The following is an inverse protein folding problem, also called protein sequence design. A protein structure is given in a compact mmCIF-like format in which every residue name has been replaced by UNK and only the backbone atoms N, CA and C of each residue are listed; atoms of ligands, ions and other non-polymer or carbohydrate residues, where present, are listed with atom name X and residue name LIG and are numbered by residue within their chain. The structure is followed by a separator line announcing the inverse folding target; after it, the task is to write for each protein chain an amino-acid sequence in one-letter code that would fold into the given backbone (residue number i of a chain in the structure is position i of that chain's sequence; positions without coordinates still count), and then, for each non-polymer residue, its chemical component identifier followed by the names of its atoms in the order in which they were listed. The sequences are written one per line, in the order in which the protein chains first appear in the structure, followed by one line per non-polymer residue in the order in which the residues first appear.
data_IF_484169988600
#
_entry.id   IF_484169988600
#
_cell.length_a   1.000
_cell.length_b   1.000
_cell.length_c   1.000
_cell.angle_alpha   90.00
_cell.angle_beta   90.00
_cell.angle_gamma   90.00
#
_symmetry.space_group_name_H-M   'P 1'
#
loop_
_entity.id
_entity.type
_entity.pdbx_description
1 polymer ?
#
# COMPACT_ATOMS: atom_id res chain seq x y z
N UNK A 1 14.19 -39.27 56.48
CA UNK A 1 15.91 -39.73 56.02
C UNK A 1 16.87 -38.23 56.07
N UNK A 2 17.52 -38.06 56.49
CA UNK A 2 18.00 -36.51 56.13
C UNK A 2 18.95 -36.53 54.90
N UNK A 3 18.97 -35.77 54.13
CA UNK A 3 19.43 -35.44 52.39
C UNK A 3 21.12 -34.44 53.41
N UNK A 4 21.88 -35.16 53.32
CA UNK A 4 23.27 -34.10 53.26
C UNK A 4 23.69 -33.62 51.95
N UNK A 5 24.10 -32.57 51.72
CA UNK A 5 24.44 -31.66 51.01
C UNK A 5 26.01 -30.94 51.00
N UNK A 6 27.09 -32.08 50.19
CA UNK A 6 27.81 -31.78 49.88
C UNK A 6 27.98 -30.30 49.52
N UNK A 7 28.92 -29.58 49.98
CA UNK A 7 29.59 -28.28 49.36
C UNK A 7 30.87 -28.77 49.05
N UNK A 8 30.72 -28.70 47.16
CA UNK A 8 32.16 -28.35 47.12
C UNK A 8 32.51 -27.14 46.86
N UNK A 9 33.94 -26.71 46.98
CA UNK A 9 34.59 -25.25 46.86
C UNK A 9 34.68 -25.15 45.60
N UNK A 10 34.35 -23.92 44.93
CA UNK A 10 34.72 -23.78 43.76
C UNK A 10 36.02 -22.96 43.77
N UNK A 11 36.75 -22.81 43.74
CA UNK A 11 38.03 -21.54 43.56
C UNK A 11 37.76 -20.85 42.15
N UNK A 12 36.88 -19.28 42.94
CA UNK A 12 37.03 -18.24 41.83
C UNK A 12 38.30 -17.86 41.62
N UNK A 13 39.08 -17.54 40.01
CA UNK A 13 39.93 -16.85 40.10
C UNK A 13 40.07 -15.55 40.17
N UNK A 14 41.15 -15.15 41.17
CA UNK A 14 40.90 -13.34 40.93
C UNK A 14 41.29 -12.66 40.24
N UNK A 15 40.47 -11.97 39.29
CA UNK A 15 40.51 -10.98 38.49
C UNK A 15 41.15 -9.82 38.87
N UNK A 16 42.38 -9.34 38.61
CA UNK A 16 42.79 -8.33 39.30
C UNK A 16 42.29 -6.75 38.57
N UNK A 17 42.20 -5.86 39.53
CA UNK A 17 41.35 -4.94 38.83
C UNK A 17 41.82 -4.15 37.61
N UNK A 18 41.76 -4.38 36.61
CA UNK A 18 42.08 -3.09 35.55
C UNK A 18 42.38 -1.90 35.41
N UNK A 19 44.02 -1.76 35.27
CA UNK A 19 44.24 0.16 35.68
C UNK A 19 44.24 0.48 34.37
N UNK A 20 44.57 1.91 33.88
CA UNK A 20 44.88 2.27 32.59
C UNK A 20 46.18 2.06 32.69
N UNK A 21 46.96 2.24 31.44
CA UNK A 21 48.29 1.29 31.00
C UNK A 21 48.91 0.07 31.24
N UNK A 22 47.99 -1.30 32.18
CA UNK A 22 48.19 -2.47 32.48
C UNK A 22 48.10 -3.03 30.99
N UNK A 23 48.77 -4.23 30.85
CA UNK A 23 49.13 -5.00 29.78
C UNK A 23 47.86 -5.17 29.41
N UNK A 24 47.28 -5.44 27.98
CA UNK A 24 46.22 -6.48 27.61
C UNK A 24 46.31 -7.22 26.31
N UNK A 25 45.44 -8.29 26.15
CA UNK A 25 45.67 -9.04 25.13
C UNK A 25 45.57 -8.68 24.17
N UNK A 26 44.29 -8.45 24.51
CA UNK A 26 43.15 -8.60 22.61
C UNK A 26 42.88 -7.26 22.51
N UNK A 27 43.22 -6.67 21.51
CA UNK A 27 42.63 -5.34 20.97
C UNK A 27 41.04 -5.35 20.97
N UNK A 28 40.65 -4.41 21.35
CA UNK A 28 38.91 -3.73 21.07
C UNK A 28 38.36 -4.33 22.55
N UNK A 29 38.83 -4.87 22.95
CA UNK A 29 38.13 -5.55 24.48
C UNK A 29 37.79 -4.46 25.25
N UNK A 30 36.72 -4.71 26.25
CA UNK A 30 36.12 -3.49 26.59
C UNK A 30 36.07 -4.05 27.87
N UNK A 31 36.45 -3.53 29.42
CA UNK A 31 36.17 -4.08 30.90
C UNK A 31 35.96 -2.73 31.58
N UNK A 32 34.64 -3.42 32.75
CA UNK A 32 34.37 -2.32 33.34
C UNK A 32 35.33 -2.09 35.17
N UNK A 33 35.94 -1.38 35.29
CA UNK A 33 36.74 -1.48 36.85
C UNK A 33 36.28 -0.18 37.39
N UNK A 34 36.10 -0.59 38.88
CA UNK A 34 35.25 1.18 39.75
C UNK A 34 34.35 2.22 38.42
N UNK A 35 33.68 1.42 38.43
CA UNK A 35 32.23 1.98 37.43
C UNK A 35 32.83 2.93 36.16
N UNK A 36 34.16 2.50 35.66
CA UNK A 36 34.92 3.18 34.38
C UNK A 36 34.97 2.14 33.76
N UNK A 37 34.86 2.38 32.28
CA UNK A 37 34.80 1.80 31.25
C UNK A 37 36.62 1.81 30.81
N UNK A 38 37.13 0.78 30.21
CA UNK A 38 38.43 0.91 29.61
C UNK A 38 38.57 0.24 28.20
N UNK A 39 38.73 0.31 27.15
CA UNK A 39 39.44 -0.32 25.99
C UNK A 39 40.89 -0.68 25.75
N UNK A 40 41.20 -1.95 25.34
CA UNK A 40 42.42 -2.57 25.24
C UNK A 40 42.87 -1.88 23.62
N UNK A 41 43.84 -0.82 23.75
CA UNK A 41 44.28 -0.67 22.18
C UNK A 41 45.72 -0.64 22.39
N UNK A 42 46.14 -0.56 20.86
CA UNK A 42 47.71 -0.36 20.70
C UNK A 42 48.06 0.79 20.77
N UNK A 43 49.16 0.69 21.65
CA UNK A 43 50.31 1.42 22.01
C UNK A 43 51.77 1.63 22.11
N UNK A 44 52.22 1.53 20.60
CA UNK A 44 53.49 1.02 20.09
C UNK A 44 53.91 -0.71 20.05
N UNK A 45 54.30 -1.58 20.45
CA UNK A 45 54.35 -2.25 20.13
C UNK A 45 53.54 -3.08 21.01
N UNK A 46 52.92 -2.79 22.02
CA UNK A 46 52.34 -3.60 23.25
C UNK A 46 50.41 -3.31 22.95
N UNK A 47 49.97 -4.02 23.60
CA UNK A 47 48.29 -3.47 24.15
C UNK A 47 48.17 -3.05 25.06
N UNK A 48 47.58 -1.61 25.65
CA UNK A 48 47.39 -1.66 26.91
C UNK A 48 45.91 -1.06 27.34
N UNK A 49 45.36 -0.90 28.29
CA UNK A 49 43.93 -0.43 28.55
C UNK A 49 43.93 0.96 29.03
N UNK A 50 43.16 1.50 28.40
CA UNK A 50 42.66 3.42 28.30
C UNK A 50 41.23 3.20 28.50
N UNK A 51 41.05 3.97 29.34
CA UNK A 51 39.66 4.92 29.73
C UNK A 51 38.81 5.12 28.50
N UNK A 52 38.20 4.42 28.16
CA UNK A 52 36.74 4.99 27.06
C UNK A 52 36.54 6.39 27.41
N UNK A 53 36.52 7.61 26.16
CA UNK A 53 36.00 8.70 26.71
C UNK A 53 34.70 8.55 26.28
N UNK A 54 33.72 8.96 27.57
CA UNK A 54 32.27 9.23 28.04
C UNK A 54 32.09 10.04 26.68
N UNK A 55 31.15 10.26 25.91
CA UNK A 55 30.66 10.67 24.62
C UNK A 55 29.83 11.97 26.06
N UNK A 56 30.51 13.68 25.92
CA UNK A 56 29.95 14.63 26.48
C UNK A 56 28.05 14.68 25.77
N UNK A 57 27.44 14.72 26.64
CA UNK A 57 26.18 14.62 26.34
C UNK A 57 25.81 16.46 25.66
N UNK A 58 25.43 16.01 24.50
CA UNK A 58 25.07 17.01 23.22
C UNK A 58 24.20 17.72 24.42
N UNK A 59 23.87 19.36 24.05
CA UNK A 59 22.87 19.85 24.53
C UNK A 59 21.68 19.61 24.22
N UNK A 60 20.51 18.86 24.04
CA UNK A 60 19.52 18.37 24.15
C UNK A 60 18.23 19.81 23.76
N UNK A 61 18.31 20.43 22.47
CA UNK A 61 17.38 21.31 21.90
C UNK A 61 16.07 21.07 22.93
N UNK A 62 15.94 22.18 23.95
CA UNK A 62 14.90 22.37 24.31
C UNK A 62 13.78 22.62 23.45
N UNK A 63 12.30 21.79 23.18
CA UNK A 63 11.51 21.70 22.81
C UNK A 63 10.80 22.74 23.11
N UNK A 64 10.96 23.98 21.92
CA UNK A 64 10.02 24.79 21.25
C UNK A 64 8.18 24.19 22.16
N UNK A 65 7.60 24.73 22.46
CA UNK A 65 5.91 24.74 22.64
C UNK A 65 5.53 24.81 20.85
N UNK A 66 5.25 23.89 20.53
CA UNK A 66 4.72 23.56 19.58
C UNK A 66 3.31 24.46 20.01
N UNK A 67 2.81 25.24 18.68
CA UNK A 67 1.37 25.99 19.12
C UNK A 67 0.58 24.38 18.96
N UNK A 68 -0.24 24.43 20.43
CA UNK A 68 -1.18 23.33 20.27
C UNK A 68 -2.37 24.04 18.88
N UNK A 69 -2.51 23.20 18.51
CA UNK A 69 -3.61 23.86 17.38
C UNK A 69 -4.93 24.09 17.86
N UNK A 70 -5.36 25.30 17.64
CA UNK A 70 -6.26 25.75 18.14
C UNK A 70 -7.55 25.54 17.44
N UNK A 71 -8.39 24.06 18.56
CA UNK A 71 -9.56 23.28 17.74
C UNK A 71 -10.32 24.36 16.98
N UNK A 72 -9.82 24.39 15.41
CA UNK A 72 -10.92 24.74 14.51
C UNK A 72 -12.23 24.24 14.95
N UNK A 73 -13.19 25.52 15.08
CA UNK A 73 -14.21 25.57 15.00
C UNK A 73 -15.11 24.36 14.16
N UNK A 74 -15.65 22.88 14.85
CA UNK A 74 -15.82 22.52 13.93
C UNK A 74 -17.07 22.79 13.91
N UNK A 75 -17.26 23.87 12.42
CA UNK A 75 -18.50 24.02 12.23
C UNK A 75 -18.45 22.43 11.39
N UNK A 76 -19.49 21.74 11.51
CA UNK A 76 -20.62 20.90 10.81
C UNK A 76 -20.74 21.13 9.15
N UNK A 77 -19.54 20.99 8.56
CA UNK A 77 -19.61 21.56 7.10
C UNK A 77 -19.98 21.11 5.91
N UNK A 78 -20.89 20.63 5.61
CA UNK A 78 -21.48 20.41 4.32
C UNK A 78 -20.85 20.83 3.04
N UNK A 79 -19.84 21.60 3.15
CA UNK A 79 -18.88 22.39 2.34
C UNK A 79 -17.71 21.46 2.78
N UNK A 80 -17.16 20.33 3.48
CA UNK A 80 -16.14 19.79 3.24
C UNK A 80 -16.85 18.41 2.04
N UNK A 81 -17.79 18.07 2.53
CA UNK A 81 -17.89 16.66 1.74
C UNK A 81 -18.07 17.25 0.02
N UNK A 82 -18.43 18.29 -0.09
CA UNK A 82 -18.72 19.14 -1.53
C UNK A 82 -17.40 19.12 -2.08
N UNK A 83 -16.79 19.76 -1.02
CA UNK A 83 -15.15 20.51 -1.34
C UNK A 83 -14.09 18.85 -1.61
N UNK A 84 -14.40 17.72 -1.04
CA UNK A 84 -13.78 16.69 -1.52
C UNK A 84 -14.36 16.02 -3.03
N UNK A 85 -15.69 16.19 -2.92
CA UNK A 85 -16.34 15.55 -4.22
C UNK A 85 -15.85 15.83 -5.29
N UNK A 86 -15.63 17.94 -5.04
CA UNK A 86 -15.42 18.82 -6.18
C UNK A 86 -14.15 18.00 -6.45
N UNK A 87 -13.03 18.17 -5.46
CA UNK A 87 -11.76 17.97 -5.35
C UNK A 87 -11.05 16.65 -6.66
N UNK A 88 -11.60 15.62 -6.07
CA UNK A 88 -12.29 14.42 -7.11
C UNK A 88 -12.57 14.64 -8.22
N UNK A 89 -13.74 15.17 -8.71
CA UNK A 89 -14.04 15.33 -10.13
C UNK A 89 -12.94 16.16 -10.91
N UNK A 90 -12.76 17.07 -9.96
CA UNK A 90 -11.36 17.78 -10.53
C UNK A 90 -10.12 17.26 -10.99
N UNK A 91 -9.48 16.45 -10.25
CA UNK A 91 -8.74 15.60 -10.47
C UNK A 91 -8.92 14.29 -12.15
N UNK A 92 -10.26 14.43 -12.26
CA UNK A 92 -11.12 13.21 -13.11
C UNK A 92 -11.01 14.13 -14.33
N UNK A 93 -11.07 15.56 -14.45
CA UNK A 93 -11.28 16.13 -15.92
C UNK A 93 -10.19 17.13 -16.06
N UNK A 94 -9.49 17.26 -14.56
CA UNK A 94 -8.23 18.31 -15.38
C UNK A 94 -7.07 17.84 -15.52
N UNK A 95 -6.66 16.60 -14.77
CA UNK A 95 -5.41 15.87 -15.31
C UNK A 95 -5.28 14.99 -16.54
N UNK A 96 -4.36 15.17 -17.16
CA UNK A 96 -3.89 15.23 -18.79
C UNK A 96 -3.89 13.73 -18.59
N UNK A 97 -4.33 12.91 -19.45
CA UNK A 97 -4.03 11.65 -20.05
C UNK A 97 -2.87 11.44 -21.43
N UNK A 98 -1.99 12.22 -21.24
CA UNK A 98 -1.05 12.50 -22.41
C UNK A 98 -0.08 12.33 -21.61
N UNK A 99 1.16 11.66 -21.53
CA UNK A 99 2.34 11.43 -20.60
C UNK A 99 3.61 11.18 -21.15
N UNK A 100 4.35 11.82 -21.72
CA UNK A 100 5.97 11.64 -22.67
C UNK A 100 6.86 11.28 -20.99
N UNK A 101 6.50 11.25 -20.19
CA UNK A 101 7.20 10.45 -18.77
C UNK A 101 6.83 9.00 -18.56
N UNK A 102 5.65 8.43 -19.37
CA UNK A 102 4.93 7.07 -19.39
C UNK A 102 6.26 6.44 -20.02
N UNK A 103 7.24 5.02 -19.64
CA UNK A 103 8.35 4.21 -20.56
C UNK A 103 7.29 3.05 -20.30
N UNK A 104 6.34 2.98 -19.63
CA UNK A 104 6.21 1.38 -19.48
C UNK A 104 5.68 0.67 -20.28
N UNK A 105 6.28 -0.26 -21.27
CA UNK A 105 5.71 -1.13 -22.41
C UNK A 105 4.63 -1.76 -21.93
N UNK A 106 3.14 -1.95 -22.75
CA UNK A 106 1.75 -2.58 -22.66
C UNK A 106 2.23 -3.93 -23.28
N UNK A 107 2.12 -5.33 -22.61
CA UNK A 107 2.08 -6.54 -23.30
C UNK A 107 0.84 -7.16 -23.19
N UNK A 108 -0.19 -6.97 -23.61
CA UNK A 108 -1.39 -7.80 -23.68
C UNK A 108 -1.57 -9.78 -24.22
N UNK A 109 -1.45 -9.99 -23.16
CA UNK A 109 -1.54 -11.71 -23.29
C UNK A 109 -3.19 -12.14 -23.82
N UNK A 110 -3.67 -12.84 -24.62
CA UNK A 110 -5.43 -13.06 -24.75
C UNK A 110 -5.40 -14.56 -25.23
N UNK A 111 -6.11 -15.80 -24.04
CA UNK A 111 -6.00 -16.59 -24.29
C UNK A 111 -7.47 -17.10 -25.47
N UNK A 112 -7.41 -17.53 -27.16
CA UNK A 112 -8.12 -17.67 -27.88
C UNK A 112 -9.59 -18.16 -27.33
N UNK A 113 -10.83 -17.45 -28.04
CA UNK A 113 -11.92 -17.39 -27.74
C UNK A 113 -13.00 -16.54 -27.70
N UNK A 114 -14.43 -16.58 -27.00
CA UNK A 114 -15.52 -15.61 -27.43
C UNK A 114 -14.89 -14.55 -26.68
N UNK A 115 -14.01 -13.87 -26.82
CA UNK A 115 -13.67 -12.97 -25.74
C UNK A 115 -14.26 -11.02 -25.86
N UNK A 116 -15.52 -10.96 -26.80
CA UNK A 116 -15.79 -9.82 -26.92
C UNK A 116 -14.47 -8.37 -26.85
N UNK A 117 -15.08 -7.13 -26.51
CA UNK A 117 -14.87 -6.18 -26.57
C UNK A 117 -13.46 -5.96 -25.63
N UNK A 118 -13.92 -6.74 -24.67
CA UNK A 118 -12.99 -6.62 -23.56
C UNK A 118 -11.61 -6.95 -23.36
N UNK A 119 -10.60 -7.58 -24.12
CA UNK A 119 -9.55 -7.19 -24.26
C UNK A 119 -8.93 -5.59 -25.01
N UNK A 120 -9.34 -5.23 -25.58
CA UNK A 120 -9.39 -3.72 -26.12
C UNK A 120 -9.59 -2.88 -24.87
N UNK A 121 -10.84 -2.60 -24.04
CA UNK A 121 -11.28 -2.50 -23.07
C UNK A 121 -10.08 -2.15 -22.35
N UNK A 122 -9.53 -3.76 -21.82
CA UNK A 122 -8.65 -3.41 -20.73
C UNK A 122 -7.47 -2.71 -21.16
N UNK A 123 -6.98 -3.09 -22.23
CA UNK A 123 -5.59 -2.73 -23.02
C UNK A 123 -5.47 -1.05 -22.99
N UNK A 124 -6.67 -0.56 -23.11
CA UNK A 124 -7.03 0.94 -23.37
C UNK A 124 -7.24 1.51 -21.83
N UNK A 125 -7.61 0.43 -21.02
CA UNK A 125 -8.24 1.10 -19.75
C UNK A 125 -6.48 1.36 -19.03
N UNK A 126 -5.85 0.00 -19.29
CA UNK A 126 -4.34 0.03 -18.85
C UNK A 126 -3.66 1.93 -18.98
N UNK A 127 -3.81 1.28 -20.47
CA UNK A 127 -2.50 2.57 -20.86
C UNK A 127 -2.90 3.92 -20.37
N UNK A 128 -4.31 4.23 -20.15
CA UNK A 128 -5.14 5.49 -19.80
C UNK A 128 -4.69 5.33 -18.62
N UNK A 129 -5.03 4.44 -17.56
CA UNK A 129 -4.29 4.53 -16.29
C UNK A 129 -2.73 5.10 -15.89
N UNK A 130 -1.71 4.51 -16.56
CA UNK A 130 -0.90 4.67 -16.57
C UNK A 130 -0.20 6.06 -17.17
N UNK A 131 -0.54 6.71 -17.87
CA UNK A 131 -0.43 7.91 -18.37
C UNK A 131 -0.81 9.01 -17.57
N UNK A 132 -2.65 8.83 -16.88
CA UNK A 132 -3.20 9.59 -15.64
C UNK A 132 -2.23 9.01 -14.76
N UNK A 133 -1.42 8.11 -14.03
CA UNK A 133 -0.75 8.20 -13.40
C UNK A 133 0.58 8.95 -13.04
N UNK A 134 0.92 8.87 -14.47
CA UNK A 134 2.13 9.71 -14.46
C UNK A 134 2.28 11.16 -14.41
N UNK A 135 0.68 11.29 -14.88
CA UNK A 135 0.77 12.53 -14.72
C UNK A 135 0.86 13.34 -13.31
N UNK A 136 -0.05 12.40 -12.12
CA UNK A 136 -0.04 12.73 -11.09
C UNK A 136 1.43 12.62 -10.46
N UNK A 137 2.39 12.46 -11.22
CA UNK A 137 4.04 11.75 -10.49
C UNK A 137 4.08 10.42 -10.04
N UNK A 138 2.96 9.51 -10.18
CA UNK A 138 2.95 8.06 -10.13
C UNK A 138 3.58 7.13 -10.92
N UNK A 139 4.25 7.52 -12.18
CA UNK A 139 4.73 7.02 -13.13
C UNK A 139 5.21 5.37 -12.58
N UNK A 140 5.37 4.41 -13.20
CA UNK A 140 5.45 3.06 -13.24
C UNK A 140 6.75 2.81 -13.03
N UNK A 141 7.74 1.84 -12.13
CA UNK A 141 8.68 2.16 -12.16
C UNK A 141 9.01 0.79 -12.68
N UNK A 142 8.17 -0.52 -13.33
CA UNK A 142 8.49 -1.40 -14.26
C UNK A 142 8.38 -0.52 -15.64
N UNK A 143 9.71 -1.53 -16.72
CA UNK A 143 9.64 -1.22 -17.64
C UNK A 143 8.72 -2.03 -18.86
N UNK A 144 7.84 -2.76 -17.95
CA UNK A 144 7.30 -3.76 -19.20
C UNK A 144 5.72 -3.85 -17.64
N UNK A 145 4.69 -4.09 -18.38
CA UNK A 145 3.52 -4.29 -17.50
C UNK A 145 2.82 -5.42 -18.78
N UNK A 146 2.51 -6.96 -18.16
CA UNK A 146 2.10 -7.67 -19.00
C UNK A 146 0.33 -7.76 -18.70
N UNK A 147 -0.39 -7.81 -19.52
CA UNK A 147 -1.58 -8.25 -18.76
C UNK A 147 -2.02 -9.44 -19.69
N UNK A 148 -2.45 -10.50 -18.54
CA UNK A 148 -3.51 -11.67 -19.26
C UNK A 148 -4.55 -11.84 -19.19
N UNK A 149 -5.28 -11.67 -20.16
CA UNK A 149 -6.44 -12.11 -20.07
C UNK A 149 -6.65 -13.71 -20.38
N UNK A 150 -7.24 -14.24 -19.52
CA UNK A 150 -7.36 -15.82 -19.46
C UNK A 150 -8.31 -16.71 -19.29
N UNK A 151 -8.99 -17.32 -20.50
CA UNK A 151 -10.27 -17.70 -20.06
C UNK A 151 -10.40 -19.16 -19.25
N UNK A 152 -9.16 -19.82 -18.96
CA UNK A 152 -9.40 -20.95 -18.11
C UNK A 152 -8.11 -21.04 -17.31
N UNK A 153 -8.34 -21.28 -16.07
CA UNK A 153 -7.27 -21.67 -15.03
C UNK A 153 -6.02 -22.37 -15.68
N UNK A 154 -6.04 -23.14 -16.41
CA UNK A 154 -4.51 -23.48 -16.85
C UNK A 154 -3.87 -22.89 -17.87
N UNK A 155 -4.64 -22.03 -18.74
CA UNK A 155 -3.74 -21.52 -19.23
C UNK A 155 -3.23 -20.05 -18.90
N UNK A 156 -3.98 -19.78 -17.52
CA UNK A 156 -3.54 -18.37 -16.55
C UNK A 156 -2.38 -18.89 -16.00
N UNK A 157 -2.52 -20.00 -15.48
CA UNK A 157 -1.07 -20.72 -14.42
C UNK A 157 0.16 -20.21 -15.09
N UNK A 158 -0.04 -21.05 -16.76
CA UNK A 158 1.19 -21.22 -17.61
C UNK A 158 1.70 -19.68 -17.55
N UNK A 159 1.03 -18.57 -18.25
CA UNK A 159 1.14 -17.56 -18.68
C UNK A 159 1.90 -16.88 -17.13
N UNK A 160 1.46 -17.13 -16.42
CA UNK A 160 1.93 -16.77 -14.85
C UNK A 160 3.00 -17.59 -14.62
N UNK A 161 3.57 -18.89 -14.61
CA UNK A 161 4.77 -19.39 -14.79
C UNK A 161 5.66 -18.59 -15.73
N UNK A 162 5.61 -18.43 -16.57
CA UNK A 162 6.53 -17.32 -17.56
C UNK A 162 6.66 -16.26 -17.35
N UNK A 163 5.88 -15.02 -16.81
CA UNK A 163 6.26 -14.04 -17.07
C UNK A 163 6.19 -13.47 -15.51
N UNK A 164 5.46 -14.23 -14.99
CA UNK A 164 5.76 -14.03 -12.96
C UNK A 164 5.58 -15.40 -12.57
N UNK A 165 6.91 -16.05 -12.81
CA UNK A 165 7.69 -16.98 -11.93
C UNK A 165 7.41 -16.79 -10.34
N UNK A 166 7.29 -17.52 -9.94
CA UNK A 166 6.51 -17.42 -8.20
C UNK A 166 5.64 -17.05 -7.31
N UNK A 167 5.50 -16.61 -8.43
CA UNK A 167 3.94 -15.62 -7.94
C UNK A 167 2.49 -16.06 -7.62
N UNK A 168 2.26 -17.27 -8.73
CA UNK A 168 1.17 -17.99 -8.48
C UNK A 168 1.43 -19.46 -8.52
N UNK A 169 0.99 -20.47 -7.84
CA UNK A 169 1.70 -21.94 -7.53
C UNK A 169 -0.35 -22.67 -8.45
N UNK A 170 0.70 -24.30 -8.24
CA UNK A 170 -0.51 -25.11 -9.17
C UNK A 170 -2.05 -24.82 -8.66
N UNK A 171 -1.91 -24.86 -6.86
CA UNK A 171 -3.49 -24.41 -6.42
C UNK A 171 -4.02 -23.05 -6.28
N UNK A 172 -3.51 -22.23 -6.69
CA UNK A 172 -3.95 -21.03 -7.24
C UNK A 172 -5.13 -20.76 -8.09
N UNK A 173 -6.32 -20.18 -7.25
CA UNK A 173 -7.50 -20.14 -7.84
C UNK A 173 -7.63 -18.25 -8.28
N UNK A 174 -7.99 -18.19 -9.68
CA UNK A 174 -8.33 -17.19 -10.27
C UNK A 174 -9.93 -16.77 -9.91
N UNK A 175 -9.71 -16.17 -9.10
CA UNK A 175 -11.31 -15.86 -8.62
C UNK A 175 -11.95 -14.45 -8.71
N UNK A 176 -10.68 -13.70 -8.79
CA UNK A 176 -11.25 -12.64 -8.50
C UNK A 176 -11.42 -11.72 -10.34
N UNK A 177 -11.77 -10.00 -10.14
CA UNK A 177 -11.43 -9.40 -11.38
C UNK A 177 -9.92 -9.26 -11.67
N UNK A 178 -8.79 -8.88 -11.09
CA UNK A 178 -7.58 -8.89 -11.57
C UNK A 178 -7.27 -9.37 -10.00
N UNK A 179 -5.79 -9.24 -10.58
CA UNK A 179 -4.96 -8.99 -9.47
C UNK A 179 -3.49 -8.96 -10.03
N UNK A 180 -2.39 -7.99 -9.30
CA UNK A 180 -0.92 -8.06 -9.84
C UNK A 180 -0.01 -8.42 -8.94
N UNK A 181 0.99 -9.30 -9.51
CA UNK A 181 2.08 -9.48 -9.27
C UNK A 181 3.38 -8.87 -10.03
N UNK A 182 3.94 -8.01 -8.87
CA UNK A 182 5.50 -7.53 -9.64
C UNK A 182 6.74 -7.55 -9.02
N UNK A 183 7.71 -7.00 -9.94
CA UNK A 183 9.28 -7.06 -9.88
C UNK A 183 9.54 -5.77 -10.29
N UNK A 184 10.96 -5.30 -9.60
CA UNK A 184 11.95 -4.02 -10.30
C UNK A 184 11.03 -3.92 -12.05
N UNK A 185 11.69 -4.84 -12.48
CA UNK A 185 11.90 -4.42 -13.83
C UNK A 185 10.65 -4.54 -14.85
N UNK A 186 9.60 -5.52 -14.24
CA UNK A 186 8.24 -6.16 -15.24
C UNK A 186 7.04 -6.34 -13.48
N UNK A 187 5.85 -5.74 -14.50
CA UNK A 187 4.62 -6.44 -13.33
C UNK A 187 3.80 -7.01 -14.26
N UNK A 188 2.92 -7.76 -13.76
CA UNK A 188 2.01 -8.84 -14.44
C UNK A 188 0.42 -8.62 -13.09
N UNK A 189 -0.25 -8.06 -14.61
CA UNK A 189 -1.74 -8.18 -13.92
C UNK A 189 -2.61 -9.77 -14.73
N UNK A 190 -3.42 -10.24 -14.20
CA UNK A 190 -3.82 -11.42 -14.44
C UNK A 190 -5.63 -11.42 -13.70
N UNK A 191 -6.26 -11.61 -15.08
CA UNK A 191 -7.62 -11.95 -15.23
C UNK A 191 -8.32 -12.81 -15.61
N UNK A 192 -8.91 -13.40 -14.72
CA UNK A 192 -9.51 -14.36 -15.24
C UNK A 192 -11.13 -13.82 -16.13
N UNK A 193 -11.18 -13.66 -17.28
CA UNK A 193 -12.27 -12.76 -18.32
C UNK A 193 -13.34 -12.99 -17.96
N UNK A 194 -13.38 -14.48 -18.07
CA UNK A 194 -15.28 -14.99 -17.85
C UNK A 194 -15.95 -14.46 -16.01
N UNK A 195 -15.39 -14.50 -15.09
CA UNK A 195 -15.60 -14.05 -13.97
C UNK A 195 -15.68 -12.90 -13.70
N UNK A 196 -14.39 -12.20 -14.20
CA UNK A 196 -14.16 -10.45 -14.32
C UNK A 196 -15.16 -10.15 -14.79
N UNK A 197 -15.67 -10.63 -15.89
CA UNK A 197 -16.59 -9.78 -17.03
C UNK A 197 -17.89 -9.88 -15.89
N UNK A 198 -18.15 -10.93 -15.77
CA UNK A 198 -19.47 -11.26 -15.08
C UNK A 198 -19.70 -11.16 -13.77
N UNK A 199 -18.50 -10.60 -13.21
CA UNK A 199 -18.60 -11.24 -11.77
C UNK A 199 -19.45 -12.00 -10.93
N UNK A 200 -18.88 -13.54 -11.64
CA UNK A 200 -19.46 -14.28 -11.17
C UNK A 200 -18.41 -15.66 -10.90
N UNK A 201 -17.95 -16.30 -10.18
CA UNK A 201 -16.85 -17.32 -10.67
C UNK A 201 -17.38 -18.46 -10.87
N UNK A 202 -18.65 -18.23 -10.77
CA UNK A 202 -19.25 -19.76 -11.49
C UNK A 202 -19.60 -19.96 -13.46
N UNK A 203 -18.86 -18.85 -14.03
CA UNK A 203 -19.40 -18.18 -15.05
C UNK A 203 -18.52 -19.06 -16.04
N UNK A 204 -18.90 -19.84 -17.08
CA UNK A 204 -18.16 -20.88 -17.43
C UNK A 204 -16.90 -20.57 -18.35
N UNK A 205 -15.83 -21.28 -18.72
CA UNK A 205 -14.63 -20.62 -19.44
C UNK A 205 -14.65 -20.46 -20.61
N UNK A 206 -15.83 -21.39 -20.97
CA UNK A 206 -16.72 -21.44 -22.81
C UNK A 206 -18.09 -20.07 -23.01
N UNK A 207 -18.36 -19.15 -22.01
CA UNK A 207 -19.21 -18.28 -21.96
C UNK A 207 -18.68 -17.29 -23.61
N UNK A 208 -19.54 -16.84 -24.26
CA UNK A 208 -20.03 -15.90 -25.17
C UNK A 208 -19.56 -14.55 -24.21
N UNK A 209 -18.75 -13.66 -24.52
CA UNK A 209 -18.32 -12.61 -24.31
C UNK A 209 -19.15 -11.39 -24.91
N UNK A 210 -19.41 -12.07 -26.21
CA UNK A 210 -19.71 -11.35 -27.56
C UNK A 210 -20.92 -10.31 -27.27
N UNK A 211 -21.39 -10.81 -26.59
CA UNK A 211 -23.11 -10.24 -26.37
C UNK A 211 -23.48 -10.01 -25.22
N UNK A 212 -23.96 -8.88 -24.98
CA UNK A 212 -24.34 -8.38 -23.72
C UNK A 212 -26.10 -9.31 -23.02
N UNK A 213 -26.34 -9.77 -23.87
CA UNK A 213 -27.57 -10.93 -23.64
C UNK A 213 -26.64 -12.05 -23.02
N UNK A 214 -25.97 -12.24 -23.47
CA UNK A 214 -25.18 -13.74 -22.50
C UNK A 214 -24.80 -13.39 -21.61
N UNK A 215 -23.62 -12.14 -21.31
CA UNK A 215 -23.47 -11.51 -20.09
C UNK A 215 -24.16 -11.39 -19.12
N UNK A 216 -25.23 -10.69 -19.45
CA UNK A 216 -26.23 -10.13 -18.28
C UNK A 216 -26.97 -11.67 -17.71
N UNK A 217 -26.57 -12.89 -18.15
CA UNK A 217 -27.43 -14.50 -17.92
C UNK A 217 -26.38 -14.85 -16.59
N UNK A 218 -25.18 -14.11 -16.75
CA UNK A 218 -24.35 -14.90 -15.27
C UNK A 218 -23.76 -13.70 -14.51
N UNK A 219 -24.46 -12.26 -14.55
CA UNK A 219 -23.90 -11.33 -13.97
C UNK A 219 -24.62 -11.06 -12.99
N UNK A 220 -24.67 -11.08 -11.96
CA UNK A 220 -25.02 -9.98 -10.43
C UNK A 220 -25.04 -8.80 -10.40
N UNK A 221 -26.42 -8.41 -11.52
CA UNK A 221 -27.00 -6.87 -12.19
C UNK A 221 -26.34 -5.59 -11.35
N UNK A 222 -25.62 -5.67 -10.17
CA UNK A 222 -25.43 -4.60 -9.38
C UNK A 222 -23.78 -4.10 -9.12
N UNK A 223 -22.96 -5.20 -9.87
CA UNK A 223 -21.44 -4.97 -9.39
C UNK A 223 -20.84 -4.92 -10.82
N UNK A 224 -20.38 -3.71 -10.76
CA UNK A 224 -18.92 -3.22 -11.84
C UNK A 224 -18.34 -2.34 -11.03
N UNK A 225 -17.56 -3.01 -10.11
CA UNK A 225 -15.93 -3.30 -10.47
C UNK A 225 -15.86 -2.88 -11.92
N UNK A 226 -15.85 -1.97 -12.61
CA UNK A 226 -15.68 -2.25 -14.30
C UNK A 226 -14.49 -2.79 -14.76
N UNK A 227 -14.69 -3.86 -14.75
CA UNK A 227 -13.85 -4.87 -15.73
C UNK A 227 -12.66 -3.58 -16.32
N UNK A 228 -12.72 -2.45 -16.60
CA UNK A 228 -11.79 -1.14 -17.27
C UNK A 228 -11.29 -1.01 -16.22
N UNK A 229 -11.90 -0.56 -14.58
CA UNK A 229 -11.35 -0.08 -13.45
C UNK A 229 -10.26 -1.52 -12.89
N UNK A 230 -10.66 -2.38 -13.43
CA UNK A 230 -9.85 -3.55 -12.41
C UNK A 230 -8.38 -3.41 -12.77
N UNK A 231 -8.21 -3.45 -14.02
CA UNK A 231 -6.66 -3.26 -14.56
C UNK A 231 -6.23 -1.93 -14.19
N UNK A 232 -6.44 -0.71 -13.59
CA UNK A 232 -6.21 0.72 -13.14
C UNK A 232 -6.16 0.29 -11.55
N UNK A 233 -6.91 -0.61 -10.80
CA UNK A 233 -6.91 -0.41 -9.55
C UNK A 233 -5.32 -1.50 -9.13
N UNK A 234 -5.02 -2.31 -10.03
CA UNK A 234 -4.00 -3.67 -9.89
C UNK A 234 -2.66 -3.09 -10.34
N UNK A 235 -2.83 -2.10 -11.40
CA UNK A 235 -2.20 -1.41 -12.05
C UNK A 235 -1.37 -0.01 -10.59
N UNK A 236 -2.46 0.51 -9.71
CA UNK A 236 -1.67 1.19 -9.07
C UNK A 236 -1.14 0.69 -7.45
N UNK A 237 -1.70 -0.46 -7.18
CA UNK A 237 -0.70 -1.54 -6.68
C UNK A 237 0.63 -1.62 -6.72
N UNK A 238 1.51 -1.23 -8.07
CA UNK A 238 2.76 -1.28 -8.35
C UNK A 238 3.28 -0.44 -7.73
N UNK A 239 2.78 0.92 -7.94
CA UNK A 239 3.78 1.83 -6.77
C UNK A 239 3.30 1.93 -5.33
N UNK A 240 2.12 1.26 -5.12
CA UNK A 240 2.32 1.70 -3.23
C UNK A 240 3.24 1.13 -2.87
N UNK A 241 4.13 0.24 -3.14
CA UNK A 241 4.89 -0.33 -2.03
C UNK A 241 6.52 -0.47 -2.43
N UNK A 242 7.14 0.16 -3.39
CA UNK A 242 8.79 -0.08 -3.67
C UNK A 242 9.39 -0.88 -3.08
N UNK A 243 8.36 -2.54 -2.76
CA UNK A 243 9.02 -3.56 -2.01
C UNK A 243 8.40 -4.93 -3.18
N UNK A 244 7.26 -4.08 -3.71
CA UNK A 244 6.64 -5.82 -4.68
C UNK A 244 6.01 -6.63 -3.77
N UNK A 245 5.43 -6.40 -2.57
CA UNK A 245 4.29 -7.26 -1.82
C UNK A 245 3.70 -6.97 -0.45
N UNK A 246 2.39 -6.79 -0.39
CA UNK A 246 1.55 -6.40 0.72
C UNK A 246 2.19 -5.93 1.66
N UNK A 247 2.73 -4.72 2.16
CA UNK A 247 3.17 -4.17 2.92
C UNK A 247 2.54 -4.24 4.55
N UNK A 248 3.18 -5.46 5.40
CA UNK A 248 2.52 -5.88 6.41
C UNK A 248 2.02 -4.70 7.36
N UNK A 249 2.60 -3.24 7.02
CA UNK A 249 2.24 -2.21 8.40
C UNK A 249 1.11 -1.13 7.42
N UNK A 250 1.28 -1.17 6.02
CA UNK A 250 0.56 -0.53 5.04
C UNK A 250 -1.24 -0.27 5.91
N UNK A 251 -2.44 0.59 6.22
CA UNK A 251 -3.39 0.43 6.72
C UNK A 251 -4.17 -0.06 4.75
N UNK A 252 -4.96 -0.83 5.46
CA UNK A 252 -6.25 -1.11 4.30
C UNK A 252 -6.47 -0.12 3.08
N UNK A 253 -7.09 1.15 3.83
CA UNK A 253 -7.84 2.06 3.17
C UNK A 253 -6.50 2.89 2.24
N UNK A 254 -5.61 2.72 2.57
CA UNK A 254 -4.44 3.27 1.87
C UNK A 254 -4.30 2.47 0.72
N UNK A 255 -4.11 1.45 0.97
CA UNK A 255 -3.25 0.02 -0.06
C UNK A 255 -5.02 -0.01 -1.23
N UNK A 256 -6.24 -0.73 -0.62
CA UNK A 256 -6.58 -1.12 -1.73
C UNK A 256 -8.28 0.44 -2.01
N UNK A 257 -8.34 1.22 -0.81
CA UNK A 257 -8.81 2.22 -1.03
C UNK A 257 -8.36 3.34 -1.72
N UNK A 258 -6.96 3.35 -1.93
CA UNK A 258 -6.56 4.36 -3.02
C UNK A 258 -6.48 3.96 -4.60
N UNK A 259 -6.32 2.13 -4.50
CA UNK A 259 -6.08 1.76 -5.39
C UNK A 259 -7.51 1.51 -6.48
N UNK A 260 -8.60 1.46 -5.22
CA UNK A 260 -10.17 1.79 -6.01
C UNK A 260 -10.41 3.12 -6.36
N UNK A 261 -10.12 4.12 -5.92
CA UNK A 261 -10.44 5.72 -5.67
C UNK A 261 -10.02 5.65 -6.74
N UNK A 262 -8.60 5.90 -7.60
CA UNK A 262 -7.45 5.83 -8.59
C UNK A 262 -7.96 4.86 -9.92
N UNK A 263 -9.05 3.69 -9.13
CA UNK A 263 -9.32 3.06 -10.42
C UNK A 263 -10.50 3.65 -11.12
N UNK A 264 -11.86 3.86 -10.10
CA UNK A 264 -12.81 4.86 -10.18
C UNK A 264 -12.53 5.79 -10.97
N UNK A 265 -11.33 7.06 -10.93
CA UNK A 265 -11.33 7.52 -11.67
C UNK A 265 -10.78 7.62 -13.01
N UNK A 266 -10.30 6.27 -13.19
CA UNK A 266 -9.78 5.83 -15.02
C UNK A 266 -11.62 5.72 -15.55
N UNK A 267 -12.14 4.55 -14.66
CA UNK A 267 -13.14 4.09 -14.99
C UNK A 267 -14.15 5.61 -15.29
N UNK A 268 -14.41 6.58 -14.78
CA UNK A 268 -15.10 7.79 -14.77
C UNK A 268 -14.76 8.12 -16.07
N UNK A 269 -13.26 8.45 -16.51
CA UNK A 269 -12.58 9.01 -17.62
C UNK A 269 -13.12 8.21 -19.04
N UNK A 270 -13.18 6.58 -18.92
CA UNK A 270 -13.69 6.33 -19.97
C UNK A 270 -14.87 6.19 -20.53
N UNK A 271 -15.74 6.48 -19.41
CA UNK A 271 -17.03 6.85 -19.69
C UNK A 271 -17.49 7.93 -20.93
N UNK A 272 -18.74 7.73 -21.77
CA UNK A 272 -19.21 8.74 -22.90
C UNK A 272 -20.32 8.79 -22.12
N UNK A 273 -21.32 10.12 -21.72
CA UNK A 273 -20.58 11.13 -21.01
C UNK A 273 -19.49 10.41 -19.59
N UNK A 274 -18.47 10.98 -19.71
CA UNK A 274 -17.81 11.31 -18.01
C UNK A 274 -18.86 11.14 -17.15
N UNK A 275 -18.59 9.74 -16.07
CA UNK A 275 -19.49 9.62 -15.20
C UNK A 275 -19.14 10.39 -13.90
N UNK A 276 -19.96 11.79 -13.51
CA UNK A 276 -19.46 12.16 -12.43
C UNK A 276 -19.48 10.98 -10.88
N UNK A 277 -18.40 12.00 -10.20
CA UNK A 277 -18.22 11.32 -9.42
C UNK A 277 -19.07 11.95 -7.96
N UNK A 278 -19.32 13.14 -8.28
CA UNK A 278 -20.43 13.57 -7.52
C UNK A 278 -21.24 13.15 -6.90
N UNK A 279 -22.34 11.84 -8.23
CA UNK A 279 -22.91 10.86 -7.85
C UNK A 279 -22.51 9.65 -7.68
N UNK A 280 -21.36 9.44 -7.04
CA UNK A 280 -20.35 7.92 -6.93
C UNK A 280 -21.29 7.20 -5.13
N UNK A 281 -21.82 6.14 -5.27
CA UNK A 281 -21.87 5.76 -3.81
C UNK A 281 -21.10 4.44 -4.23
N UNK A 282 -19.97 4.90 -2.96
CA UNK A 282 -19.10 3.65 -3.57
C UNK A 282 -19.35 1.99 -2.82
N UNK A 283 -20.83 2.24 -2.75
CA UNK A 283 -21.93 1.38 -2.10
C UNK A 283 -21.85 -0.05 -2.88
N UNK A 284 -20.79 -0.85 -3.23
CA UNK A 284 -20.34 -2.11 -3.85
C UNK A 284 -21.71 -2.67 -3.22
N UNK A 285 -22.14 -3.74 -4.44
CA UNK A 285 -23.78 -4.47 -3.61
C UNK A 285 -23.40 -5.63 -2.81
N UNK A 286 -23.36 -4.97 -1.05
CA UNK A 286 -23.39 -6.04 -0.24
C UNK A 286 -22.35 -5.33 0.68
N UNK A 287 -21.69 -4.31 0.74
CA UNK A 287 -20.76 -3.79 1.37
C UNK A 287 -20.58 -2.32 1.56
N UNK A 288 -22.15 -1.58 1.65
CA UNK A 288 -22.17 -0.06 2.05
C UNK A 288 -21.89 -0.04 3.07
N UNK A 289 -22.37 1.26 3.38
CA UNK A 289 -22.70 1.65 5.27
C UNK A 289 -23.71 1.32 5.86
N UNK A 290 -24.35 -0.41 5.63
CA UNK A 290 -24.50 -0.57 6.31
C UNK A 290 -23.76 -2.09 6.87
N UNK A 291 -22.90 -2.25 6.38
CA UNK A 291 -22.23 -3.57 6.98
C UNK A 291 -20.50 -2.86 6.51
N UNK A 292 -20.13 -2.06 7.00
CA UNK A 292 -18.90 -1.40 6.72
C UNK A 292 -19.34 -0.66 7.79
N UNK A 293 -18.99 -0.81 9.41
CA UNK A 293 -19.70 -0.18 10.25
C UNK A 293 -18.10 -0.11 11.14
N UNK A 294 -17.97 0.66 12.21
CA UNK A 294 -16.59 1.47 13.16
C UNK A 294 -15.70 2.38 12.17
N UNK A 295 -14.58 2.71 13.57
CA UNK A 295 -13.79 3.36 13.18
C UNK A 295 -12.81 2.93 11.79
N UNK A 296 -12.09 4.28 11.13
CA UNK A 296 -10.86 3.25 10.27
C UNK A 296 -9.83 2.67 10.95
N UNK A 297 -9.47 3.27 11.63
CA UNK A 297 -8.28 2.08 12.48
C UNK A 297 -8.41 0.32 12.73
N UNK A 298 -9.81 0.30 12.91
CA UNK A 298 -10.17 -1.26 13.13
C UNK A 298 -11.53 -1.73 11.84
N UNK A 299 -11.21 -0.93 10.85
CA UNK A 299 -12.32 -1.02 9.25
C UNK A 299 -12.19 -2.55 9.12
N UNK A 300 -13.06 -3.40 8.89
CA UNK A 300 -13.56 -4.56 8.46
C UNK A 300 -13.06 -4.89 6.89
N UNK A 301 -12.90 -6.07 7.05
CA UNK A 301 -12.61 -6.73 5.69
C UNK A 301 -13.60 -6.53 4.48
N UNK A 302 -13.13 -6.15 3.72
CA UNK A 302 -13.75 -5.64 2.15
C UNK A 302 -13.99 -4.50 2.66
N UNK A 303 -14.48 -3.71 3.34
CA UNK A 303 -15.10 -2.05 3.67
C UNK A 303 -13.56 -1.35 3.13
N UNK A 304 -12.31 -1.50 2.60
CA UNK A 304 -11.47 -0.59 2.66
C UNK A 304 -11.38 -0.69 1.12
N UNK A 305 -12.21 -1.18 -0.07
CA UNK A 305 -12.61 -1.23 -1.27
C UNK A 305 -13.96 0.46 -1.04
N UNK A 306 -14.47 0.20 -0.15
CA UNK A 306 -15.87 1.12 0.10
C UNK A 306 -15.73 2.51 1.22
N UNK A 307 -15.65 2.04 1.99
CA UNK A 307 -15.44 3.02 3.51
C UNK A 307 -14.26 3.65 3.18
N UNK A 308 -13.06 2.87 3.17
CA UNK A 308 -11.84 2.93 2.20
C UNK A 308 -11.10 4.28 1.46
N UNK A 309 -11.95 3.67 0.05
CA UNK A 309 -12.17 4.59 -1.11
C UNK A 309 -12.54 6.31 0.10
N UNK A 310 -13.42 6.09 0.57
CA UNK A 310 -14.34 7.77 1.17
C UNK A 310 -13.07 8.35 2.08
N UNK A 311 -12.07 7.69 2.43
CA UNK A 311 -11.24 8.06 3.31
C UNK A 311 -10.20 8.59 2.72
N UNK A 312 -9.75 7.85 1.12
CA UNK A 312 -8.93 8.40 0.10
C UNK A 312 -9.41 9.70 -0.37
N UNK A 313 -10.70 9.77 -0.34
CA UNK A 313 -11.01 10.68 -0.99
C UNK A 313 -11.02 12.54 0.30
N UNK A 314 -10.98 11.84 1.74
CA UNK A 314 -10.75 13.18 2.53
C UNK A 314 -9.38 13.08 2.11
N UNK A 315 -8.57 12.39 2.38
CA UNK A 315 -7.11 12.20 2.66
C UNK A 315 -6.18 13.13 1.33
N UNK A 316 -7.04 13.00 -0.29
CA UNK A 316 -6.32 13.39 -1.17
C UNK A 316 -7.04 15.10 -1.02
N UNK A 317 -8.54 15.48 -1.03
CA UNK A 317 -8.71 16.43 -0.64
C UNK A 317 -7.80 17.57 0.53
N UNK A 318 -7.81 16.49 1.68
CA UNK A 318 -7.66 17.81 2.67
C UNK A 318 -5.29 17.51 2.61
N UNK A 319 -4.90 17.25 2.06
CA UNK A 319 -3.54 17.05 1.76
C UNK A 319 -3.07 16.67 0.18
N UNK A 320 -3.85 17.08 -0.84
CA UNK A 320 -3.38 16.88 -2.00
C UNK A 320 -2.60 15.51 -2.59
N UNK A 321 -2.59 15.25 -3.89
CA UNK A 321 -1.61 14.06 -4.63
C UNK A 321 0.21 13.92 -4.09
N UNK A 322 0.42 14.86 -3.73
CA UNK A 322 1.71 15.17 -3.68
C UNK A 322 1.88 14.49 -2.48
N UNK A 323 1.31 14.60 -1.22
CA UNK A 323 1.27 14.20 0.24
C UNK A 323 1.46 12.15 -0.36
N UNK A 324 0.30 12.02 -1.04
CA UNK A 324 -0.33 10.78 -1.05
C UNK A 324 0.76 10.36 -2.33
N UNK A 325 2.01 11.09 -2.76
CA UNK A 325 2.78 10.45 -3.43
C UNK A 325 4.23 10.13 -2.62
N UNK A 326 4.30 11.51 -1.83
CA UNK A 326 5.32 11.32 -0.91
C UNK A 326 5.15 10.28 -0.06
N UNK A 327 3.90 9.90 0.26
CA UNK A 327 3.73 8.64 1.65
C UNK A 327 4.03 7.47 0.93
N UNK A 328 3.73 7.39 -0.14
CA UNK A 328 4.07 6.09 -1.07
C UNK A 328 5.54 5.67 -1.52
N UNK A 329 6.06 7.26 -1.69
CA UNK A 329 7.60 6.63 -2.31
C UNK A 329 8.79 6.76 -1.40
N UNK A 330 8.59 7.14 -0.13
CA UNK A 330 9.37 7.13 0.87
C UNK A 330 9.92 5.94 1.49
N UNK A 331 9.43 4.80 0.74
CA UNK A 331 9.94 3.83 0.89
C UNK A 331 9.64 2.79 2.44
N UNK A 332 10.13 2.04 2.89
CA UNK A 332 9.00 0.91 3.87
C UNK A 332 10.31 0.72 5.35
N UNK A 333 11.23 2.36 5.56
CA UNK A 333 12.33 1.77 6.96
C UNK A 333 11.70 2.53 7.90
N UNK A 334 10.52 3.14 7.94
CA UNK A 334 10.15 3.58 9.12
C UNK A 334 8.87 3.14 8.87
N UNK A 335 7.79 2.83 9.82
CA UNK A 335 7.08 2.70 10.96
C UNK A 335 5.52 3.59 10.10
N UNK A 336 4.44 3.01 9.79
CA UNK A 336 3.80 4.04 8.93
C UNK A 336 3.35 5.37 9.56
N UNK A 337 3.23 5.34 10.83
CA UNK A 337 2.33 6.61 11.37
C UNK A 337 3.50 7.47 11.49
N UNK A 338 4.93 7.42 11.64
CA UNK A 338 6.28 8.19 10.85
C UNK A 338 5.97 8.89 10.00
N UNK A 339 6.00 7.80 8.67
CA UNK A 339 5.53 7.57 7.39
C UNK A 339 4.37 8.82 6.85
N UNK A 340 3.54 8.71 7.62
CA UNK A 340 2.54 9.24 7.35
C UNK A 340 2.57 10.80 7.98
N UNK A 341 3.29 11.10 9.13
CA UNK A 341 3.54 12.14 9.72
C UNK A 341 4.45 13.14 8.89
N UNK A 342 5.69 12.34 8.56
CA UNK A 342 6.38 13.13 7.70
C UNK A 342 5.40 13.09 6.13
N UNK A 343 4.85 12.62 5.48
CA UNK A 343 3.99 13.27 4.34
C UNK A 343 3.17 13.91 4.85
N UNK A 344 2.45 14.01 5.42
CA UNK A 344 0.99 15.15 5.92
C UNK A 344 1.37 16.31 6.99
N UNK A 345 2.33 16.03 7.22
CA UNK A 345 2.09 17.18 8.56
C UNK A 345 1.34 17.10 9.65
N UNK A 346 0.69 15.96 9.24
CA UNK A 346 -0.73 15.68 11.12
C UNK A 346 0.17 14.04 11.26
N UNK A 347 -0.16 14.16 12.58
CA UNK A 347 -0.41 12.82 12.95
C UNK A 347 -1.41 11.73 12.39
N UNK A 348 -1.31 10.47 12.65
CA UNK A 348 -2.17 9.69 12.11
C UNK A 348 -3.54 9.58 13.19
N UNK A 349 -3.03 9.78 14.25
CA UNK A 349 -4.25 10.05 15.40
C UNK A 349 -4.80 11.28 14.69
N UNK A 350 -4.34 12.03 14.60
CA UNK A 350 -5.33 13.81 14.48
C UNK A 350 -5.80 13.41 13.18
N UNK A 351 -5.26 12.54 12.21
CA UNK A 351 -5.87 12.37 10.91
C UNK A 351 -7.31 10.84 11.28
N UNK A 352 -6.61 10.21 12.09
CA UNK A 352 -8.29 9.28 12.21
C UNK A 352 -9.04 10.06 12.94
N UNK A 353 -9.11 11.24 13.82
CA UNK A 353 -10.03 11.73 14.53
C UNK A 353 -10.52 12.45 13.51
N UNK A 354 -10.28 13.21 12.67
CA UNK A 354 -10.73 14.12 11.92
C UNK A 354 -11.69 12.83 10.35
N UNK A 355 -10.95 12.02 9.54
CA UNK A 355 -11.70 11.42 8.53
C UNK A 355 -12.68 10.64 9.02
N UNK A 356 -12.85 10.30 10.96
CA UNK A 356 -14.06 9.55 11.17
C UNK A 356 -15.12 10.30 11.53
N UNK A 357 -15.25 11.85 11.36
CA UNK A 357 -15.98 12.83 11.49
C UNK A 357 -15.90 13.14 10.07
N UNK A 358 -15.59 13.13 9.81
CA UNK A 358 -15.92 12.93 8.14
C UNK A 358 -17.20 11.87 7.02
N UNK A 359 -16.71 10.56 7.81
CA UNK A 359 -17.34 9.48 7.36
C UNK A 359 -18.55 9.60 7.95
N UNK A 360 -19.20 10.26 9.35
CA UNK A 360 -20.43 10.30 9.50
C UNK A 360 -21.11 11.49 9.15
N UNK A 361 -20.51 12.26 8.09
CA UNK A 361 -20.78 13.31 7.72
C UNK A 361 -21.20 12.39 6.12
N UNK A 362 -20.38 12.11 5.70
CA UNK A 362 -20.97 11.40 4.37
C UNK A 362 -21.93 9.56 4.80
N UNK A 363 -22.80 9.83 5.91
CA UNK A 363 -23.58 8.67 6.46
C UNK A 363 -23.24 7.40 6.94
N UNK A 364 -21.64 7.36 6.93
CA UNK A 364 -21.00 5.91 7.63
C UNK A 364 -21.27 6.10 8.81
N UNK A 365 -21.73 4.58 9.88
CA UNK A 365 -21.90 4.61 11.03
C UNK A 365 -20.75 4.26 11.52
N UNK A 366 -19.44 5.12 12.18
CA UNK A 366 -18.32 4.93 13.16
C UNK A 366 -18.56 4.64 14.15
#
# INVERSE_FOLDING_TARGET
MALTFVISSFSIPAYGAVKAGAKCSTKGEIKTSQGKKFTCVKSGKKFVWRPTPTPTPTPTPTPTPTPTPTPTPTVANTNVITDSTRFIQALINETPITNTKNRTKIVVHVEPGKNGPYPEIAEKALATSLDFYASLGMALPQETIHLLLGRTQAWLREKADLYAPGCVNSSYQFSGSASLCAYPNRAVIYSHTPTAVTMNVSAPDDIDLSTESTVLRYTNKKIVDSFAAASAHEAHHAWQDGSYGNSRDMPKWVWEGAASIFGEMIFSRLQAPVQSYLTLDPGLAGWGKKVCIGPVETMKPVCEYTQGLVVMEYFLHKFGVDAYVRLITQGNNLAFPVRFENATKVSLVDFYSDVNKYLTLKGWNY
#
